data_IF_288134494635
#
_entry.id   IF_288134494635
#
_cell.length_a   1.000
_cell.length_b   1.000
_cell.length_c   1.000
_cell.angle_alpha   90.00
_cell.angle_beta   90.00
_cell.angle_gamma   90.00
#
_symmetry.space_group_name_H-M   'P 1'
#
loop_
_entity.id
_entity.type
_entity.pdbx_description
1 polymer ?
#
# COMPACT_ATOMS: atom_id res chain seq x y z
N UNK A 1 2.82 15.66 22.84
CA UNK A 1 1.73 14.91 23.61
C UNK A 1 2.46 13.85 24.02
N UNK A 2 2.32 13.11 24.70
CA UNK A 2 3.13 12.39 25.73
C UNK A 2 3.13 10.93 24.75
N UNK A 3 4.01 10.18 24.33
CA UNK A 3 3.79 8.93 23.82
C UNK A 3 3.84 8.05 24.49
N UNK A 4 2.44 7.27 25.48
CA UNK A 4 2.29 6.19 26.34
C UNK A 4 3.57 4.99 25.99
N UNK A 5 4.54 4.51 27.44
CA UNK A 5 5.09 3.66 27.25
C UNK A 5 4.27 2.54 26.82
N UNK A 6 4.73 1.76 26.50
CA UNK A 6 4.23 0.49 25.83
C UNK A 6 4.10 -0.67 26.95
N UNK A 7 3.16 -1.29 27.24
CA UNK A 7 3.17 -2.31 28.37
C UNK A 7 4.36 -3.48 27.87
N UNK A 8 5.50 -3.69 28.70
CA UNK A 8 6.16 -4.77 28.35
C UNK A 8 5.58 -6.05 28.07
N UNK A 9 4.83 -5.86 28.32
CA UNK A 9 3.86 -7.93 27.66
C UNK A 9 3.52 -7.66 26.64
N UNK A 10 3.15 -6.38 25.98
CA UNK A 10 2.65 -6.23 24.52
C UNK A 10 4.16 -6.02 23.45
N UNK A 11 5.00 -6.05 23.78
CA UNK A 11 6.16 -5.81 23.63
C UNK A 11 7.38 -6.77 22.71
N UNK A 12 7.19 -7.11 21.68
CA UNK A 12 8.27 -7.95 20.98
C UNK A 12 9.54 -8.53 21.29
N UNK A 13 10.06 -9.47 21.66
CA UNK A 13 11.43 -9.43 21.74
C UNK A 13 12.23 -9.01 20.77
N UNK A 14 13.39 -8.37 21.39
CA UNK A 14 14.55 -7.81 20.75
C UNK A 14 15.25 -8.77 19.61
N UNK A 15 15.35 -9.52 20.15
CA UNK A 15 15.67 -10.98 19.20
C UNK A 15 14.96 -11.35 18.16
N UNK A 16 13.72 -11.32 18.10
CA UNK A 16 12.64 -11.03 16.56
C UNK A 16 12.42 -10.52 15.67
N UNK A 17 13.08 -9.04 16.47
CA UNK A 17 12.63 -8.00 15.14
C UNK A 17 13.55 -7.72 13.46
N UNK A 18 14.43 -8.74 13.92
CA UNK A 18 15.12 -8.69 12.44
C UNK A 18 14.69 -9.70 11.30
N UNK A 19 13.44 -10.18 12.04
CA UNK A 19 12.49 -10.73 11.14
C UNK A 19 11.49 -10.37 10.22
N UNK A 20 10.62 -9.04 10.92
CA UNK A 20 10.12 -8.32 10.55
C UNK A 20 10.87 -7.75 9.42
N UNK A 21 10.52 -7.84 7.89
CA UNK A 21 11.00 -6.51 6.92
C UNK A 21 10.83 -5.66 7.45
N UNK A 22 9.84 -4.65 7.19
CA UNK A 22 10.15 -3.60 7.99
C UNK A 22 11.51 -3.06 9.07
N UNK A 23 12.02 -3.59 9.64
CA UNK A 23 13.18 -3.61 10.17
C UNK A 23 14.05 -2.81 9.48
N UNK A 24 14.45 -3.72 8.66
CA UNK A 24 15.72 -3.18 7.76
C UNK A 24 15.28 -2.29 6.74
N UNK A 25 14.64 -1.62 6.51
CA UNK A 25 13.44 -1.10 5.43
C UNK A 25 13.49 0.56 5.97
N UNK A 26 13.46 1.46 5.58
CA UNK A 26 13.25 2.87 5.55
C UNK A 26 11.35 2.91 5.59
N UNK A 27 11.06 2.97 6.26
CA UNK A 27 9.78 2.66 6.48
C UNK A 27 9.41 4.30 6.12
N UNK A 28 8.05 4.60 5.10
CA UNK A 28 7.45 5.26 4.73
C UNK A 28 6.38 5.90 5.38
N UNK A 29 6.38 6.52 6.84
CA UNK A 29 5.32 6.76 7.70
C UNK A 29 4.95 8.10 7.24
N UNK A 30 3.64 8.52 7.82
CA UNK A 30 3.08 10.10 8.08
C UNK A 30 3.86 10.27 9.20
N UNK A 31 4.42 11.46 9.31
CA UNK A 31 4.73 12.09 10.03
C UNK A 31 4.42 12.18 11.25
N UNK A 32 2.52 12.27 10.93
CA UNK A 32 2.29 12.53 12.47
C UNK A 32 2.25 11.06 13.42
N UNK A 33 2.39 9.59 12.59
CA UNK A 33 2.80 8.61 12.89
C UNK A 33 4.01 8.61 13.68
N UNK A 34 4.97 9.02 13.18
CA UNK A 34 6.30 9.11 13.12
C UNK A 34 6.18 9.62 14.58
N UNK A 35 5.96 11.09 14.78
CA UNK A 35 5.64 11.55 16.38
C UNK A 35 5.29 10.71 17.43
N UNK A 36 4.10 9.72 16.83
CA UNK A 36 3.19 9.34 18.23
C UNK A 36 3.62 7.89 18.53
N UNK A 37 4.35 6.86 17.09
CA UNK A 37 4.94 5.86 17.61
C UNK A 37 5.65 6.16 19.53
N UNK A 38 5.18 4.68 20.15
CA UNK A 38 6.17 4.62 20.78
C UNK A 38 7.25 3.83 20.76
N UNK A 39 8.42 4.76 21.94
CA UNK A 39 9.73 4.14 21.90
C UNK A 39 9.92 2.49 22.68
N UNK A 40 10.68 1.67 22.35
CA UNK A 40 11.15 0.36 22.66
C UNK A 40 11.65 0.83 24.10
N UNK A 41 11.04 -0.46 25.04
CA UNK A 41 11.62 -0.48 26.55
C UNK A 41 12.96 -1.38 26.74
N UNK A 42 13.02 -2.17 25.58
CA UNK A 42 14.01 -2.96 25.60
C UNK A 42 15.77 -2.35 24.89
N UNK A 43 15.13 -1.35 23.54
CA UNK A 43 16.04 -0.86 22.80
C UNK A 43 16.08 0.86 22.70
N UNK A 44 17.01 1.45 23.42
CA UNK A 44 16.38 2.91 22.87
C UNK A 44 16.55 3.39 21.49
N UNK A 45 16.03 4.10 20.86
CA UNK A 45 16.03 4.50 19.34
C UNK A 45 15.61 3.44 18.21
N UNK A 46 14.65 2.73 19.32
CA UNK A 46 13.62 1.35 18.56
C UNK A 46 12.07 2.00 18.70
N UNK A 47 11.51 2.15 17.54
CA UNK A 47 9.76 2.51 18.02
C UNK A 47 9.07 1.71 17.50
N UNK A 48 7.85 1.77 17.79
CA UNK A 48 6.72 0.66 17.45
C UNK A 48 5.66 1.85 16.38
N UNK A 49 5.37 0.66 15.45
CA UNK A 49 4.30 1.61 15.03
C UNK A 49 3.51 -0.05 15.22
N UNK A 50 2.38 -0.34 15.66
CA UNK A 50 1.51 -1.80 15.38
C UNK A 50 2.26 -2.65 15.15
N UNK A 51 3.19 -2.64 16.30
CA UNK A 51 4.07 -3.67 16.84
C UNK A 51 5.53 -4.25 15.55
N UNK A 52 5.10 -3.26 14.71
CA UNK A 52 6.20 -3.24 13.62
C UNK A 52 7.50 -2.62 14.35
N UNK A 53 8.44 -2.82 14.81
CA UNK A 53 9.82 -2.03 15.21
C UNK A 53 10.25 -1.44 13.86
N UNK A 54 10.13 -0.05 14.26
CA UNK A 54 11.08 1.00 12.98
C UNK A 54 11.90 1.88 14.07
N UNK A 55 12.89 1.56 13.00
CA UNK A 55 14.24 2.42 13.15
C UNK A 55 14.52 3.80 12.18
N UNK A 56 14.53 2.93 10.69
CA UNK A 56 14.65 4.04 10.01
C UNK A 56 13.38 4.74 9.06
N UNK A 57 13.39 5.99 8.45
CA UNK A 57 11.96 6.18 7.47
C UNK A 57 12.34 6.91 6.97
N UNK A 58 11.46 7.35 5.97
CA UNK A 58 11.56 7.93 4.57
C UNK A 58 10.20 9.10 4.28
N UNK A 59 10.39 9.96 4.35
CA UNK A 59 9.68 11.24 4.05
C UNK A 59 9.63 12.07 3.07
N UNK A 60 8.67 12.44 2.39
CA UNK A 60 8.57 13.79 1.92
C UNK A 60 7.69 14.36 1.95
N UNK A 61 8.26 15.92 2.17
CA UNK A 61 7.34 16.84 2.34
C UNK A 61 7.79 18.32 1.92
N UNK A 62 7.19 19.41 2.26
CA UNK A 62 7.83 20.52 2.10
C UNK A 62 8.47 21.35 3.37
N UNK A 63 9.99 22.20 3.35
CA UNK A 63 10.56 22.60 3.61
C UNK A 63 9.96 24.12 4.35
N UNK A 64 9.21 24.20 5.49
CA UNK A 64 8.53 24.80 6.61
C UNK A 64 9.11 25.56 7.05
N UNK A 65 10.76 25.36 7.43
CA UNK A 65 11.65 25.59 8.58
C UNK A 65 12.94 25.33 8.43
N UNK A 66 13.98 26.16 8.15
CA UNK A 66 14.84 26.06 8.31
C UNK A 66 16.10 27.09 9.49
N UNK A 67 17.01 25.94 9.97
CA UNK A 67 17.99 26.59 10.98
C UNK A 67 19.09 26.16 9.96
N UNK A 68 20.55 26.67 10.18
CA UNK A 68 21.82 26.56 9.35
C UNK A 68 22.17 26.52 10.73
N UNK A 69 23.38 25.62 11.19
CA UNK A 69 24.35 25.14 12.08
C UNK A 69 25.70 25.08 11.28
N UNK A 70 26.95 24.76 11.77
CA UNK A 70 27.83 25.16 11.12
C UNK A 70 28.47 23.71 10.41
N UNK A 71 27.76 22.87 11.02
CA UNK A 71 27.97 21.03 10.36
C UNK A 71 26.66 20.55 9.88
N UNK A 72 25.70 21.55 10.16
CA UNK A 72 24.24 20.49 9.51
C UNK A 72 22.78 21.93 9.10
N UNK A 73 22.59 21.08 8.40
CA UNK A 73 20.99 22.07 8.38
C UNK A 73 20.03 21.09 9.35
N UNK A 74 19.19 21.98 9.83
CA UNK A 74 18.11 21.67 10.30
C UNK A 74 16.66 22.10 9.49
N UNK A 75 16.37 21.54 9.05
CA UNK A 75 14.49 21.59 8.70
C UNK A 75 13.67 21.14 8.99
N UNK A 76 12.63 22.09 9.28
CA UNK A 76 11.16 21.64 9.71
C UNK A 76 10.25 20.95 8.25
N UNK A 77 10.48 19.68 8.22
CA UNK A 77 9.52 19.01 6.89
C UNK A 77 8.01 19.21 7.54
N UNK A 78 7.21 19.39 6.61
CA UNK A 78 5.81 19.00 6.59
C UNK A 78 5.47 18.14 5.31
N UNK A 79 4.28 17.00 5.65
CA UNK A 79 4.11 15.93 5.20
C UNK A 79 2.68 16.34 5.27
N UNK A 80 1.76 17.33 5.75
CA UNK A 80 -0.05 17.55 5.77
C UNK A 80 -0.26 17.03 6.95
N UNK A 81 0.78 15.90 7.59
CA UNK A 81 -0.03 15.33 8.66
C UNK A 81 0.58 16.11 9.99
N UNK A 82 2.13 16.39 9.82
CA UNK A 82 2.58 16.87 10.87
C UNK A 82 4.51 17.54 10.47
N UNK A 83 4.73 17.93 10.80
CA UNK A 83 6.08 18.98 10.75
C UNK A 83 7.42 18.07 11.99
N UNK A 84 8.24 17.51 11.64
CA UNK A 84 9.02 17.17 11.79
C UNK A 84 10.67 17.85 11.41
N UNK A 85 11.63 18.00 12.57
CA UNK A 85 12.71 18.46 11.90
C UNK A 85 13.50 17.07 11.67
N UNK A 86 14.53 17.61 10.69
CA UNK A 86 15.27 16.64 9.85
C UNK A 86 16.73 17.53 10.09
N UNK A 87 17.68 16.37 10.25
CA UNK A 87 18.60 17.28 10.53
C UNK A 87 19.62 16.64 9.63
N UNK A 88 19.85 17.23 8.53
CA UNK A 88 20.86 17.74 7.44
C UNK A 88 22.49 17.80 7.51
N UNK A 89 23.22 16.56 7.53
CA UNK A 89 24.23 17.24 7.33
C UNK A 89 25.08 17.69 6.49
N UNK A 90 25.80 18.66 6.44
CA UNK A 90 26.96 19.44 5.42
C UNK A 90 27.87 18.53 4.95
N UNK A 91 27.70 18.28 3.45
CA UNK A 91 28.77 17.04 2.92
C UNK A 91 30.02 18.63 2.93
N UNK A 92 30.86 17.48 2.69
CA UNK A 92 32.49 18.40 2.87
C UNK A 92 32.64 19.35 1.27
N UNK A 93 31.86 18.74 -0.09
CA UNK A 93 32.02 20.05 -0.58
C UNK A 93 31.05 21.26 -0.14
N UNK A 94 30.21 21.11 0.40
CA UNK A 94 29.64 22.17 1.25
C UNK A 94 30.17 22.98 2.04
N UNK A 95 31.48 22.08 2.72
CA UNK A 95 32.22 23.02 3.16
C UNK A 95 33.61 23.81 2.80
N UNK A 96 33.66 23.15 1.85
CA UNK A 96 35.32 23.66 0.64
C UNK A 96 34.65 24.83 -0.29
N UNK A 97 33.53 24.91 -0.54
CA UNK A 97 33.11 25.76 -1.30
C UNK A 97 32.73 27.51 -0.33
N UNK A 98 32.50 27.28 0.64
CA UNK A 98 32.40 28.37 1.70
C UNK A 98 33.95 29.11 2.11
N UNK A 99 35.25 28.09 1.74
CA UNK A 99 36.07 28.72 2.19
C UNK A 99 37.53 28.97 0.90
N UNK A 100 37.66 29.88 0.36
CA UNK A 100 37.82 30.52 -0.89
C UNK A 100 39.55 30.57 -0.90
N UNK A 101 40.37 30.23 0.06
CA UNK A 101 41.79 30.48 -0.22
C UNK A 101 41.99 29.35 -0.05
N UNK A 102 41.78 28.29 -0.79
CA UNK A 102 42.32 26.45 -0.93
C UNK A 102 42.83 26.39 -2.32
N UNK A 103 42.23 26.99 -3.33
CA UNK A 103 42.07 26.50 -4.78
C UNK A 103 43.50 27.53 -5.28
N UNK A 104 44.72 27.07 -4.62
CA UNK A 104 45.58 27.80 -5.50
C UNK A 104 46.29 26.42 -6.65
N UNK A 105 45.93 26.55 -7.67
CA UNK A 105 46.18 25.35 -8.84
C UNK A 105 46.46 26.35 -10.04
N UNK A 106 48.06 26.20 -10.71
CA UNK A 106 48.38 26.83 -11.39
C UNK A 106 47.90 26.57 -13.34
N UNK A 107 47.42 27.42 -14.39
CA UNK A 107 47.06 27.57 -15.57
C UNK A 107 48.31 26.96 -16.35
N UNK A 108 47.98 25.71 -16.94
CA UNK A 108 48.59 25.17 -17.91
C UNK A 108 47.41 25.64 -18.95
N UNK A 109 48.13 26.35 -19.83
CA UNK A 109 47.60 26.40 -21.45
C UNK A 109 47.42 25.25 -22.24
N UNK A 110 46.96 24.84 -22.85
CA UNK A 110 46.99 24.06 -24.21
C UNK A 110 45.28 24.05 -24.75
N UNK A 111 45.54 24.52 -26.44
CA UNK A 111 44.55 24.26 -27.36
C UNK A 111 42.92 23.83 -27.27
N UNK A 112 42.35 24.06 -27.33
CA UNK A 112 40.46 24.06 -28.29
C UNK A 112 40.53 22.92 -29.10
N UNK A 113 40.33 21.79 -28.42
CA UNK A 113 39.50 20.62 -28.67
C UNK A 113 38.37 20.99 -28.32
N UNK A 114 36.76 20.40 -28.87
CA UNK A 114 35.75 20.55 -28.14
C UNK A 114 35.59 18.89 -27.55
N UNK A 115 36.48 18.09 -26.74
CA UNK A 115 36.63 17.36 -25.52
C UNK A 115 35.77 17.47 -24.64
N UNK A 116 35.23 16.36 -24.01
CA UNK A 116 35.08 16.49 -22.68
C UNK A 116 35.98 17.11 -21.61
N UNK A 117 36.13 18.19 -20.28
CA UNK A 117 36.92 18.42 -19.82
C UNK A 117 36.29 17.64 -18.29
N UNK A 118 37.45 16.42 -18.08
CA UNK A 118 36.65 16.11 -16.85
C UNK A 118 36.85 17.12 -15.20
N UNK A 119 37.34 18.25 -15.42
CA UNK A 119 37.51 18.74 -14.24
C UNK A 119 36.50 19.99 -14.36
N UNK A 120 36.25 20.40 -15.47
CA UNK A 120 35.21 21.26 -15.61
C UNK A 120 33.86 20.33 -15.30
N UNK A 121 33.55 19.61 -15.48
CA UNK A 121 32.70 18.53 -15.60
C UNK A 121 32.84 18.25 -13.78
N UNK A 122 33.56 17.98 -13.43
CA UNK A 122 33.33 17.38 -11.88
C UNK A 122 33.07 19.01 -11.31
N UNK A 123 33.37 20.21 -11.56
CA UNK A 123 33.04 21.56 -11.07
C UNK A 123 31.48 21.42 -11.32
N UNK A 124 30.76 21.63 -12.13
CA UNK A 124 29.60 21.33 -12.58
C UNK A 124 28.69 20.71 -11.70
N UNK A 125 29.35 19.34 -11.78
CA UNK A 125 28.67 18.20 -10.42
C UNK A 125 28.63 19.02 -9.50
N UNK A 126 29.98 18.78 -9.19
CA UNK A 126 29.54 19.56 -7.61
C UNK A 126 28.72 20.83 -7.52
N UNK A 127 29.16 21.63 -8.57
CA UNK A 127 28.30 22.85 -8.35
C UNK A 127 26.15 22.64 -7.88
N UNK A 128 26.09 21.22 -8.81
CA UNK A 128 24.50 20.55 -9.20
C UNK A 128 24.25 20.03 -7.72
N UNK A 129 25.12 19.41 -6.98
CA UNK A 129 25.00 18.77 -5.70
C UNK A 129 24.77 19.61 -4.38
N UNK A 130 25.74 20.78 -5.06
CA UNK A 130 25.34 21.96 -3.86
C UNK A 130 24.02 22.66 -3.84
N UNK A 131 23.67 23.07 -4.94
CA UNK A 131 22.10 23.09 -5.32
C UNK A 131 21.09 22.03 -4.51
N UNK A 132 21.11 20.89 -4.88
CA UNK A 132 20.27 20.09 -4.70
C UNK A 132 20.14 19.87 -2.91
N UNK A 133 21.19 20.14 -2.13
CA UNK A 133 21.71 19.89 -0.98
C UNK A 133 21.28 21.08 -0.09
N UNK A 134 20.85 22.21 -0.51
CA UNK A 134 21.06 23.47 -0.05
C UNK A 134 19.38 24.22 -0.18
N UNK A 135 18.17 23.68 0.70
CA UNK A 135 16.96 23.91 0.80
C UNK A 135 16.53 25.37 0.77
N UNK A 136 15.37 25.77 0.73
CA UNK A 136 14.98 26.72 1.08
C UNK A 136 13.52 26.63 1.54
N UNK A 137 12.91 27.73 1.94
CA UNK A 137 11.23 27.25 2.42
C UNK A 137 10.65 27.00 1.34
N UNK A 138 9.69 26.42 1.45
CA UNK A 138 8.98 26.20 0.26
C UNK A 138 9.47 25.15 -0.71
N UNK A 139 10.40 24.86 -0.28
CA UNK A 139 10.92 23.71 -1.85
C UNK A 139 10.58 22.14 -1.05
N UNK A 140 10.26 21.29 -1.84
CA UNK A 140 9.78 19.73 -1.73
C UNK A 140 10.99 19.33 -1.21
N UNK A 141 11.45 18.14 -0.31
CA UNK A 141 12.87 17.53 0.10
C UNK A 141 11.75 16.21 0.42
N UNK A 142 13.04 15.72 0.24
CA UNK A 142 12.82 13.93 0.39
C UNK A 142 14.38 13.25 1.61
N UNK A 143 13.50 12.80 2.26
CA UNK A 143 14.48 12.41 3.67
C UNK A 143 14.77 11.31 4.29
N UNK A 144 15.71 10.53 4.22
CA UNK A 144 15.67 9.43 4.51
C UNK A 144 16.68 9.00 6.14
N UNK A 145 16.48 8.36 7.07
CA UNK A 145 17.03 8.77 8.54
C UNK A 145 16.84 8.20 9.12
N UNK A 146 17.29 7.46 10.51
CA UNK A 146 17.41 7.09 11.16
C UNK A 146 16.48 8.17 12.39
N UNK A 147 15.48 7.68 13.14
CA UNK A 147 14.73 8.67 13.80
C UNK A 147 15.22 8.63 15.26
N UNK A 148 15.55 9.66 15.91
CA UNK A 148 15.93 10.02 17.02
C UNK A 148 14.95 10.97 18.24
N UNK A 149 14.80 9.87 19.54
CA UNK A 149 14.50 11.65 20.95
C UNK A 149 15.69 12.06 21.40
N UNK A 150 15.43 13.29 21.06
CA UNK A 150 16.40 14.45 21.67
C UNK A 150 15.86 15.17 22.64
N UNK A 151 15.76 15.43 23.95
CA UNK A 151 14.96 16.31 25.16
C UNK A 151 13.52 16.03 24.72
N UNK A 152 13.15 15.03 24.39
CA UNK A 152 11.66 14.67 24.18
C UNK A 152 11.06 15.12 22.98
N UNK A 153 11.92 15.43 22.18
CA UNK A 153 11.91 15.92 20.77
C UNK A 153 12.21 14.99 19.91
N UNK A 154 11.39 14.25 18.50
CA UNK A 154 11.69 13.21 17.49
C UNK A 154 11.93 14.31 16.52
N UNK A 155 13.20 13.73 16.13
CA UNK A 155 14.25 14.13 14.82
C UNK A 155 14.26 13.13 13.73
N UNK A 156 14.20 12.78 12.78
CA UNK A 156 15.03 12.75 11.93
C UNK A 156 16.81 12.93 11.53
N UNK A 157 17.83 11.97 11.87
CA UNK A 157 18.96 11.92 11.13
C UNK A 157 19.24 11.75 9.91
N UNK A 158 18.67 12.87 9.23
CA UNK A 158 19.15 12.74 8.14
C UNK A 158 20.27 11.38 7.08
N UNK A 159 20.40 10.43 6.79
CA UNK A 159 21.39 9.39 6.12
C UNK A 159 21.69 9.58 4.63
N UNK A 160 20.33 10.40 4.24
CA UNK A 160 20.44 10.81 3.03
C UNK A 160 19.06 11.98 2.77
N UNK A 161 19.62 13.34 1.72
CA UNK A 161 18.16 14.21 2.02
C UNK A 161 18.65 14.94 0.23
N UNK A 162 17.30 15.52 -0.30
CA UNK A 162 17.63 16.38 -1.30
C UNK A 162 16.70 16.46 -1.79
N UNK A 163 16.35 18.16 -2.27
CA UNK A 163 15.86 18.96 -3.10
C UNK A 163 15.17 18.32 -4.52
N UNK A 164 13.73 18.05 -3.93
CA UNK A 164 12.42 16.91 -5.35
C UNK A 164 12.16 17.89 -6.24
N UNK A 165 12.23 18.22 -7.37
CA UNK A 165 12.41 18.74 -8.40
C UNK A 165 10.62 18.31 -8.86
N UNK A 166 9.50 18.96 -8.52
CA UNK A 166 7.93 18.39 -8.93
C UNK A 166 7.10 19.18 -9.52
N UNK A 167 7.36 20.11 -10.37
CA UNK A 167 6.74 21.47 -10.85
C UNK A 167 5.00 20.97 -11.17
N UNK A 168 4.96 19.83 -11.58
CA UNK A 168 3.39 19.25 -11.26
C UNK A 168 2.67 18.20 -10.79
N UNK A 169 3.37 18.32 -9.36
CA UNK A 169 2.81 17.40 -8.04
C UNK A 169 2.79 16.03 -8.75
N UNK A 170 3.38 15.66 -9.68
CA UNK A 170 2.91 14.05 -9.92
C UNK A 170 3.58 13.08 -8.94
N UNK A 171 5.30 13.65 -8.46
CA UNK A 171 5.67 13.02 -7.19
C UNK A 171 4.77 12.84 -5.75
N UNK A 172 4.27 13.95 -5.26
CA UNK A 172 3.44 14.63 -4.52
C UNK A 172 2.38 13.25 -4.49
N UNK A 173 1.82 13.38 -5.58
CA UNK A 173 0.49 12.96 -5.87
C UNK A 173 0.44 11.52 -5.68
N UNK A 174 1.65 10.60 -6.40
CA UNK A 174 1.86 9.33 -6.16
C UNK A 174 2.44 9.02 -4.73
N UNK A 175 3.61 9.77 -4.15
CA UNK A 175 3.28 9.38 -2.80
C UNK A 175 2.00 9.15 -1.85
N UNK A 176 1.17 10.44 -2.22
CA UNK A 176 -0.27 10.11 -1.18
C UNK A 176 -1.39 9.34 -1.71
N UNK A 177 -0.81 8.46 -2.84
CA UNK A 177 -1.48 7.33 -3.36
C UNK A 177 -0.78 6.34 -2.80
N UNK A 178 0.67 5.97 -2.99
CA UNK A 178 1.03 4.79 -2.63
C UNK A 178 1.45 4.66 -0.86
N UNK A 179 1.55 6.11 -0.39
CA UNK A 179 1.65 5.53 1.39
C UNK A 179 0.44 4.41 2.46
N UNK A 180 -0.58 5.16 1.52
CA UNK A 180 -1.92 4.62 2.31
C UNK A 180 -1.81 3.15 2.01
N UNK A 181 -1.58 2.57 0.70
CA UNK A 181 -1.38 1.44 0.56
C UNK A 181 -0.20 0.77 1.45
N UNK A 182 0.42 1.53 1.40
CA UNK A 182 1.95 0.98 2.33
C UNK A 182 1.25 0.38 3.67
N UNK A 183 0.39 1.04 4.19
CA UNK A 183 -0.32 1.29 5.89
C UNK A 183 -1.18 0.12 5.66
N UNK A 184 -1.78 -0.47 4.27
CA UNK A 184 -3.13 -1.46 4.45
C UNK A 184 -2.58 -2.75 4.39
N UNK A 185 -1.05 -2.07 3.22
CA UNK A 185 -0.51 -3.62 3.02
C UNK A 185 0.14 -4.58 3.96
N UNK A 186 1.15 -3.41 4.84
CA UNK A 186 2.27 -4.07 5.25
C UNK A 186 2.27 -3.21 6.73
N UNK A 187 1.80 -2.58 7.38
CA UNK A 187 2.15 -1.44 8.31
C UNK A 187 1.28 -1.64 9.04
N UNK A 188 -0.23 -1.96 8.90
CA UNK A 188 -1.09 -2.16 9.22
C UNK A 188 -1.49 -3.61 10.12
N UNK A 189 -0.99 -4.76 9.32
CA UNK A 189 -1.09 -5.70 9.23
C UNK A 189 -0.02 -6.67 10.50
N UNK A 190 -0.50 -7.23 11.60
CA UNK A 190 0.62 -7.91 12.56
C UNK A 190 1.61 -8.73 11.79
N UNK A 191 2.98 -8.86 11.78
CA UNK A 191 3.82 -9.50 11.12
C UNK A 191 3.98 -10.83 11.90
N UNK A 192 3.76 -11.90 11.25
CA UNK A 192 3.48 -13.08 11.83
C UNK A 192 4.52 -13.68 11.21
N UNK A 193 5.24 -14.20 12.00
CA UNK A 193 6.37 -15.43 11.80
C UNK A 193 6.13 -16.57 11.63
N UNK A 194 6.03 -16.70 10.30
CA UNK A 194 5.71 -17.96 9.99
C UNK A 194 7.01 -19.05 9.83
N UNK A 195 6.95 -19.47 11.10
CA UNK A 195 8.12 -20.41 10.99
C UNK A 195 7.84 -21.59 9.51
N UNK A 196 9.20 -21.60 9.04
CA UNK A 196 9.41 -22.07 7.47
C UNK A 196 8.84 -23.31 7.38
N UNK A 197 7.35 -23.70 7.03
CA UNK A 197 6.90 -24.61 6.62
C UNK A 197 5.60 -24.36 6.23
N UNK A 198 5.42 -24.45 4.89
CA UNK A 198 3.67 -24.80 3.88
C UNK A 198 2.95 -24.30 4.47
N UNK A 199 2.34 -22.93 4.55
CA UNK A 199 0.97 -22.58 5.03
C UNK A 199 0.29 -22.55 3.43
N UNK A 200 -0.97 -23.04 3.62
CA UNK A 200 -2.54 -23.34 2.48
C UNK A 200 -2.93 -21.97 2.45
N UNK A 201 -2.94 -20.65 3.32
CA UNK A 201 -3.13 -19.53 2.96
C UNK A 201 -2.23 -18.82 2.52
N UNK A 202 -1.39 -18.92 2.05
CA UNK A 202 -0.04 -18.54 0.90
C UNK A 202 -0.61 -19.22 -0.34
N UNK A 203 -1.24 -19.73 -0.17
CA UNK A 203 -1.59 -20.74 -1.99
C UNK A 203 -3.25 -20.41 -2.16
N UNK A 204 -3.58 -20.40 -1.16
CA UNK A 204 -5.31 -19.28 -1.78
C UNK A 204 -5.14 -18.50 -2.06
N UNK A 205 -4.16 -17.60 -1.05
CA UNK A 205 -4.24 -16.26 -2.04
C UNK A 205 -3.88 -15.85 -2.97
N UNK A 206 -3.00 -16.51 -3.63
CA UNK A 206 -2.27 -16.75 -5.42
C UNK A 206 -3.08 -16.87 -5.91
N UNK A 207 -4.29 -17.86 -5.76
CA UNK A 207 -5.16 -18.98 -6.41
C UNK A 207 -5.93 -17.77 -6.52
N UNK A 208 -7.00 -17.34 -5.54
CA UNK A 208 -7.78 -15.73 -5.49
C UNK A 208 -7.64 -14.71 -6.35
N UNK A 209 -6.03 -14.62 -6.62
CA UNK A 209 -5.90 -13.49 -7.47
C UNK A 209 -5.79 -14.06 -9.12
N UNK A 210 -5.28 -15.23 -8.88
CA UNK A 210 -5.14 -15.67 -10.72
C UNK A 210 -6.50 -16.04 -11.04
N UNK A 211 -7.73 -16.09 -10.40
CA UNK A 211 -9.29 -16.14 -10.82
C UNK A 211 -9.57 -15.02 -10.98
N UNK A 212 -9.38 -13.72 -10.36
CA UNK A 212 -9.84 -12.73 -10.05
C UNK A 212 -9.36 -11.64 -11.34
N UNK A 213 -7.75 -11.74 -11.86
CA UNK A 213 -7.36 -11.02 -12.88
C UNK A 213 -7.65 -12.15 -13.88
N UNK A 214 -7.72 -13.42 -14.14
CA UNK A 214 -8.80 -13.76 -15.20
C UNK A 214 -9.77 -13.27 -15.60
N UNK A 215 -10.67 -13.15 -14.77
CA UNK A 215 -12.60 -12.89 -14.85
C UNK A 215 -12.08 -11.26 -15.48
N UNK A 216 -11.05 -10.76 -14.89
CA UNK A 216 -11.57 -9.15 -15.08
C UNK A 216 -10.70 -8.87 -16.72
N UNK A 217 -9.55 -9.68 -17.13
CA UNK A 217 -8.57 -9.71 -18.57
C UNK A 217 -9.33 -10.18 -19.37
N UNK A 218 -10.18 -11.48 -19.32
CA UNK A 218 -11.65 -12.11 -20.44
C UNK A 218 -12.48 -12.04 -20.49
N UNK A 219 -12.74 -10.59 -19.24
CA UNK A 219 -14.36 -10.15 -19.35
C UNK A 219 -15.46 -11.05 -19.09
N UNK A 220 -15.00 -12.24 -18.12
CA UNK A 220 -15.76 -13.33 -18.09
C UNK A 220 -17.03 -12.87 -17.65
N UNK A 221 -18.41 -13.27 -17.69
CA UNK A 221 -19.67 -12.61 -17.71
C UNK A 221 -20.41 -13.94 -16.46
N UNK A 222 -20.16 -14.90 -16.90
CA UNK A 222 -20.78 -16.17 -16.13
C UNK A 222 -19.73 -17.43 -16.71
N UNK A 223 -19.45 -18.41 -15.62
CA UNK A 223 -18.40 -19.50 -15.54
C UNK A 223 -19.02 -20.56 -14.79
N UNK A 224 -18.36 -21.84 -14.91
CA UNK A 224 -18.57 -23.00 -13.55
C UNK A 224 -17.41 -23.35 -13.52
N UNK A 225 -17.35 -24.16 -11.90
CA UNK A 225 -16.03 -24.34 -11.40
C UNK A 225 -15.04 -24.94 -12.29
N UNK A 226 -15.23 -26.40 -13.28
CA UNK A 226 -14.39 -26.89 -13.90
C UNK A 226 -13.47 -26.02 -14.98
N UNK A 227 -14.52 -24.39 -15.62
CA UNK A 227 -14.35 -23.81 -16.53
C UNK A 227 -12.79 -22.97 -16.25
N UNK A 228 -12.24 -22.60 -15.08
CA UNK A 228 -11.18 -22.68 -13.61
C UNK A 228 -10.24 -22.89 -13.14
N UNK A 229 -10.74 -24.46 -13.21
CA UNK A 229 -9.94 -25.66 -12.25
C UNK A 229 -8.51 -25.22 -12.99
N UNK A 230 -8.46 -25.52 -14.37
CA UNK A 230 -6.82 -25.64 -15.04
C UNK A 230 -6.54 -24.45 -14.63
N UNK A 231 -6.41 -23.22 -14.42
CA UNK A 231 -5.47 -21.95 -13.77
C UNK A 231 -5.07 -22.10 -12.59
N UNK A 232 -5.22 -23.21 -11.72
CA UNK A 232 -4.94 -23.64 -10.16
C UNK A 232 -4.17 -24.55 -10.14
N UNK A 233 -3.64 -25.07 -11.01
CA UNK A 233 -2.82 -26.74 -11.49
C UNK A 233 -1.38 -26.13 -11.62
N UNK A 234 -0.79 -25.12 -11.67
CA UNK A 234 0.50 -24.80 -11.70
C UNK A 234 0.47 -24.44 -9.88
N UNK A 235 -0.40 -24.56 -9.18
CA UNK A 235 -0.07 -24.37 -7.52
C UNK A 235 0.02 -25.28 -6.86
N UNK A 236 -0.72 -26.60 -7.60
CA UNK A 236 -0.49 -27.72 -6.87
C UNK A 236 0.82 -28.27 -7.18
N UNK A 237 1.85 -28.81 -6.09
CA UNK A 237 2.71 -29.70 -6.49
C UNK A 237 2.25 -30.99 -7.07
N UNK A 238 3.40 -31.26 -8.18
CA UNK A 238 3.29 -32.55 -9.19
C UNK A 238 4.19 -33.26 -8.51
N UNK A 239 3.45 -34.47 -7.71
CA UNK A 239 4.63 -35.38 -7.06
C UNK A 239 5.36 -36.25 -8.46
N UNK A 240 6.00 -35.74 -8.86
CA UNK A 240 6.55 -36.24 -10.00
C UNK A 240 7.45 -37.24 -9.15
N UNK A 241 7.24 -38.69 -9.71
CA UNK A 241 7.96 -39.98 -9.50
C UNK A 241 9.57 -40.16 -9.63
N UNK A 242 9.28 -39.87 -8.23
CA UNK A 242 10.81 -41.15 -7.55
C UNK A 242 10.60 -42.01 -7.30
N UNK A 243 11.14 -43.00 -7.99
CA UNK A 243 10.98 -44.36 -7.64
C UNK A 243 12.44 -44.62 -6.65
N UNK A 244 11.73 -45.10 -5.40
CA UNK A 244 12.90 -46.33 -4.40
C UNK A 244 11.40 -46.75 -3.75
N UNK A 245 11.49 -47.85 -3.58
CA UNK A 245 10.66 -49.03 -2.74
C UNK A 245 11.07 -48.85 -1.31
N UNK A 246 9.72 -49.46 -0.57
CA UNK A 246 9.44 -49.54 0.16
C UNK A 246 9.13 -48.34 1.67
N UNK A 247 7.63 -48.03 1.48
CA UNK A 247 6.96 -47.43 2.38
C UNK A 247 5.58 -47.77 2.02
N UNK A 248 4.68 -48.38 2.42
CA UNK A 248 3.46 -48.57 2.47
C UNK A 248 2.48 -46.89 2.25
N UNK A 249 1.65 -46.98 0.88
CA UNK A 249 1.30 -45.77 0.74
C UNK A 249 0.22 -45.18 1.64
N UNK A 250 0.15 -44.63 2.56
CA UNK A 250 -0.99 -43.85 3.56
C UNK A 250 -1.53 -43.13 2.35
N UNK A 251 -2.68 -43.19 2.09
CA UNK A 251 -3.84 -43.05 0.82
C UNK A 251 -4.13 -41.63 1.09
N UNK A 252 -3.08 -40.27 0.76
CA UNK A 252 -3.06 -39.03 0.60
C UNK A 252 -4.38 -38.67 -0.10
N UNK A 253 -5.26 -37.69 0.02
CA UNK A 253 -5.74 -36.97 -1.17
C UNK A 253 -5.28 -37.04 -2.40
N UNK A 254 -5.95 -37.31 -3.48
CA UNK A 254 -5.22 -37.18 -4.92
C UNK A 254 -5.05 -35.82 -5.48
N UNK A 255 -4.36 -35.81 -6.15
CA UNK A 255 -4.36 -33.91 -6.99
C UNK A 255 -5.52 -33.21 -7.50
N UNK A 256 -6.23 -34.33 -7.91
CA UNK A 256 -7.60 -33.68 -8.02
C UNK A 256 -8.75 -32.89 -7.24
N UNK A 257 -8.06 -34.14 -6.05
CA UNK A 257 -8.82 -33.65 -4.01
C UNK A 257 -8.56 -32.38 -4.36
N UNK A 258 -7.48 -32.20 -4.32
CA UNK A 258 -6.71 -31.03 -3.30
C UNK A 258 -6.98 -29.93 -4.37
N UNK A 259 -6.95 -29.55 -5.27
CA UNK A 259 -7.37 -28.69 -6.80
C UNK A 259 -9.20 -28.87 -6.69
N UNK A 260 -9.61 -29.45 -6.49
CA UNK A 260 -10.99 -29.06 -6.10
C UNK A 260 -11.51 -28.79 -4.66
N UNK A 261 -10.72 -29.14 -3.72
CA UNK A 261 -10.58 -28.12 -2.19
C UNK A 261 -10.57 -26.75 -2.91
N UNK A 262 -9.26 -26.45 -3.26
CA UNK A 262 -8.62 -25.11 -3.05
C UNK A 262 -9.24 -24.25 -3.99
N UNK A 263 -9.67 -24.50 -4.89
CA UNK A 263 -10.69 -24.15 -6.07
C UNK A 263 -12.30 -23.78 -5.14
N UNK A 264 -12.96 -25.11 -4.60
CA UNK A 264 -14.47 -24.56 -3.39
C UNK A 264 -14.13 -23.13 -2.54
N UNK A 265 -12.54 -23.68 -1.81
CA UNK A 265 -12.24 -22.36 -1.02
C UNK A 265 -11.91 -20.84 -1.62
N UNK A 266 -11.16 -21.00 -2.89
CA UNK A 266 -11.37 -19.57 -3.66
C UNK A 266 -12.65 -19.16 -4.05
N UNK A 267 -13.36 -20.12 -4.74
CA UNK A 267 -15.31 -19.47 -5.00
C UNK A 267 -15.34 -18.88 -4.14
N UNK A 268 -15.33 -19.76 -2.54
CA UNK A 268 -16.37 -19.00 -0.75
C UNK A 268 -15.73 -18.07 -1.00
N UNK A 269 -14.32 -17.28 -1.04
CA UNK A 269 -13.95 -16.17 -0.78
C UNK A 269 -14.21 -15.04 -1.79
N UNK A 270 -14.15 -15.79 -3.35
CA UNK A 270 -14.58 -14.23 -4.03
C UNK A 270 -16.59 -13.99 -4.25
N UNK A 271 -17.30 -15.26 -3.57
CA UNK A 271 -18.34 -15.09 -3.27
C UNK A 271 -18.66 -14.15 -1.91
N UNK A 272 -17.84 -14.24 -0.69
CA UNK A 272 -17.71 -13.18 0.30
C UNK A 272 -17.60 -12.21 0.03
N UNK A 273 -16.03 -11.72 -1.00
CA UNK A 273 -15.93 -10.32 -1.38
C UNK A 273 -16.88 -9.88 -2.37
N UNK A 274 -18.03 -10.80 -2.54
CA UNK A 274 -18.98 -10.27 -3.74
C UNK A 274 -18.75 -10.10 -5.08
N UNK A 275 -17.25 -10.24 -5.44
CA UNK A 275 -16.57 -10.57 -6.69
C UNK A 275 -17.71 -11.66 -7.81
N UNK A 276 -18.55 -12.32 -7.18
CA UNK A 276 -18.75 -13.44 -8.26
C UNK A 276 -20.42 -13.69 -6.83
N UNK A 277 -21.35 -14.32 -7.41
CA UNK A 277 -22.60 -14.91 -7.02
C UNK A 277 -22.98 -15.66 -7.87
N UNK A 278 -24.00 -16.91 -7.09
CA UNK A 278 -24.75 -17.78 -7.65
C UNK A 278 -26.47 -17.24 -8.15
N UNK A 279 -26.42 -17.14 -8.83
CA UNK A 279 -27.86 -16.40 -9.61
C UNK A 279 -29.41 -17.45 -8.74
N UNK A 280 -29.35 -18.97 -9.07
CA UNK A 280 -29.92 -19.80 -8.76
C UNK A 280 -29.34 -20.87 -8.08
N UNK A 281 -29.54 -21.13 -6.75
CA UNK A 281 -28.40 -22.18 -6.16
C UNK A 281 -29.73 -23.57 -6.88
N UNK A 282 -28.96 -24.05 -7.55
CA UNK A 282 -28.97 -25.48 -8.58
C UNK A 282 -27.59 -25.94 -8.52
N UNK A 283 -28.17 -27.60 -8.77
CA UNK A 283 -26.81 -28.75 -9.13
C UNK A 283 -26.04 -28.29 -10.00
N UNK A 284 -26.66 -27.35 -11.21
CA UNK A 284 -25.46 -27.05 -12.32
C UNK A 284 -25.17 -25.47 -11.48
N UNK A 285 -23.67 -25.36 -11.06
CA UNK A 285 -23.17 -24.41 -10.19
C UNK A 285 -22.52 -23.87 -11.21
N UNK A 286 -23.25 -22.57 -11.37
CA UNK A 286 -23.06 -21.34 -12.06
C UNK A 286 -22.95 -20.08 -11.61
N UNK A 287 -21.50 -19.76 -11.65
CA UNK A 287 -21.46 -18.52 -10.95
C UNK A 287 -21.48 -16.88 -12.19
N UNK A 288 -22.24 -16.19 -11.70
CA UNK A 288 -21.64 -14.53 -12.24
C UNK A 288 -20.90 -14.10 -12.27
N UNK A 289 -20.11 -12.83 -12.66
CA UNK A 289 -19.34 -11.70 -12.50
C UNK A 289 -19.80 -10.65 -12.33
N UNK A 290 -20.18 -10.36 -10.78
CA UNK A 290 -21.09 -9.03 -10.49
C UNK A 290 -20.41 -8.17 -11.38
N UNK A 291 -19.34 -7.75 -11.48
CA UNK A 291 -18.98 -6.28 -12.40
C UNK A 291 -19.62 -6.63 -13.39
N UNK A 292 -20.17 -7.64 -14.40
CA UNK A 292 -20.42 -7.91 -16.07
C UNK A 292 -21.60 -8.44 -15.83
N UNK A 293 -22.09 -7.95 -15.02
CA UNK A 293 -23.81 -8.54 -14.81
C UNK A 293 -24.65 -6.96 -15.49
N UNK A 294 -24.85 -6.86 -16.57
CA UNK A 294 -25.20 -5.42 -17.02
C UNK A 294 -26.78 -5.51 -16.17
N UNK A 295 -27.50 -6.70 -16.09
CA UNK A 295 -29.07 -7.29 -15.57
C UNK A 295 -29.15 -6.53 -14.28
N UNK A 296 -28.70 -7.11 -13.83
CA UNK A 296 -28.25 -6.68 -11.68
C UNK A 296 -27.70 -5.43 -11.99
N UNK A 297 -27.37 -4.68 -12.77
CA UNK A 297 -26.81 -3.42 -12.89
C UNK A 297 -27.97 -2.42 -13.36
N UNK A 298 -28.57 -2.57 -13.93
CA UNK A 298 -30.39 -2.25 -14.50
C UNK A 298 -31.56 -2.49 -13.65
N UNK A 299 -31.43 -3.65 -12.86
CA UNK A 299 -32.26 -3.83 -11.90
C UNK A 299 -31.81 -2.98 -10.44
N UNK A 300 -30.61 -3.12 -10.09
CA UNK A 300 -30.30 -2.14 -8.80
C UNK A 300 -30.54 -0.62 -9.33
N UNK A 301 -30.66 -0.22 -10.49
CA UNK A 301 -30.91 1.15 -10.85
C UNK A 301 -31.77 1.35 -10.46
N UNK A 302 -33.00 1.13 -11.79
CA UNK A 302 -34.19 1.06 -11.55
C UNK A 302 -34.95 0.73 -10.39
N UNK A 303 -34.17 0.22 -9.31
CA UNK A 303 -35.03 0.00 -7.81
C UNK A 303 -34.77 1.25 -7.29
N UNK A 304 -33.54 2.10 -7.20
CA UNK A 304 -33.36 3.16 -6.90
C UNK A 304 -33.94 4.36 -7.53
N UNK A 305 -34.23 4.45 -8.50
CA UNK A 305 -34.84 5.36 -9.15
C UNK A 305 -36.39 5.31 -8.65
N UNK A 306 -37.10 3.94 -8.99
CA UNK A 306 -38.66 4.06 -8.46
C UNK A 306 -38.68 4.59 -7.19
N UNK A 307 -37.55 4.27 -6.36
CA UNK A 307 -38.10 4.16 -4.69
C UNK A 307 -38.07 5.61 -3.86
N UNK A 308 -36.78 5.70 -4.76
CA UNK A 308 -36.40 7.39 -4.62
C UNK A 308 -37.68 8.67 -4.72
N UNK A 309 -38.47 8.05 -5.90
CA UNK A 309 -39.74 8.89 -6.21
C UNK A 309 -40.85 9.02 -4.78
N UNK A 310 -40.52 7.95 -3.71
CA UNK A 310 -41.70 7.85 -2.72
C UNK A 310 -40.87 8.70 -1.83
N UNK A 311 -42.16 9.50 -0.98
CA UNK A 311 -42.00 10.27 -0.09
C UNK A 311 -41.22 10.13 0.90
N UNK A 312 -41.34 8.97 1.16
CA UNK A 312 -40.10 8.67 2.43
C UNK A 312 -39.04 8.92 2.68
N UNK A 313 -38.70 8.72 0.79
CA UNK A 313 -37.19 8.43 0.15
C UNK A 313 -36.46 9.49 -0.45
N UNK A 314 -37.29 10.74 -0.77
CA UNK A 314 -37.35 11.83 -1.67
C UNK A 314 -36.14 12.49 -1.39
N UNK A 315 -35.85 12.83 -0.03
CA UNK A 315 -34.75 13.45 1.35
C UNK A 315 -33.77 13.07 1.29
N UNK A 316 -33.62 11.47 1.62
CA UNK A 316 -32.45 11.18 2.16
C UNK A 316 -32.13 9.92 1.38
N UNK A 317 -32.98 9.52 0.24
CA UNK A 317 -32.45 8.17 -0.39
C UNK A 317 -32.69 6.32 -0.43
N UNK A 318 -32.81 6.17 -0.52
CA UNK A 318 -33.00 4.64 0.10
C UNK A 318 -31.86 4.17 0.54
N UNK A 319 -31.87 4.00 1.87
CA UNK A 319 -30.91 2.51 2.88
C UNK A 319 -30.46 1.73 1.84
N UNK A 320 -28.99 0.91 1.83
CA UNK A 320 -28.33 -0.12 1.38
C UNK A 320 -29.26 -1.64 1.22
N UNK A 321 -29.56 -1.78 2.84
CA UNK A 321 -30.47 -2.94 2.86
C UNK A 321 -31.82 -2.60 2.69
N UNK A 322 -32.80 -1.71 2.20
CA UNK A 322 -34.10 -1.42 1.74
C UNK A 322 -33.64 -2.07 0.16
N UNK A 323 -32.99 -1.57 -0.81
CA UNK A 323 -32.48 -1.46 -1.87
C UNK A 323 -31.41 -3.12 -2.07
N UNK A 324 -30.98 -3.79 -1.35
CA UNK A 324 -30.72 -5.04 -0.88
C UNK A 324 -31.88 -6.35 -0.74
N UNK A 325 -33.13 -5.78 -0.35
CA UNK A 325 -34.22 -6.53 -0.19
C UNK A 325 -34.93 -6.56 -1.52
N UNK A 326 -34.97 -5.49 -1.93
CA UNK A 326 -36.17 -5.14 -2.88
C UNK A 326 -34.73 -5.71 -4.28
N UNK A 327 -33.43 -6.08 -4.33
CA UNK A 327 -33.08 -6.65 -5.63
C UNK A 327 -33.10 -8.28 -5.45
N UNK A 328 -33.67 -8.46 -4.07
CA UNK A 328 -33.44 -10.18 -3.80
C UNK A 328 -34.92 -10.32 -4.61
N UNK A 329 -35.77 -10.13 -4.15
CA UNK A 329 -36.96 -10.08 -4.73
C UNK A 329 -37.48 -10.01 -6.13
N UNK A 330 -36.66 -8.76 -6.70
CA UNK A 330 -36.98 -8.52 -7.94
C UNK A 330 -35.71 -9.14 -9.13
N UNK A 331 -34.73 -9.57 -8.65
CA UNK A 331 -33.36 -10.14 -9.46
C UNK A 331 -33.01 -11.06 -9.31
N UNK A 332 -32.35 -11.43 -7.51
CA UNK A 332 -32.09 -13.04 -7.39
C UNK A 332 -31.76 -13.06 -5.81
N UNK A 333 -32.31 -13.59 -5.50
CA UNK A 333 -32.22 -14.10 -3.56
C UNK A 333 -31.08 -14.27 -3.01
N UNK A 334 -29.86 -14.52 -4.03
CA UNK A 334 -28.81 -15.07 -3.44
C UNK A 334 -27.27 -13.55 -3.81
N UNK A 335 -28.04 -12.41 -4.23
CA UNK A 335 -26.91 -11.61 -4.47
C UNK A 335 -26.24 -11.01 -2.60
N UNK A 336 -25.47 -11.33 -2.48
CA UNK A 336 -24.69 -10.49 -0.78
C UNK A 336 -24.90 -9.26 -0.91
N UNK A 337 -25.04 -8.54 0.15
CA UNK A 337 -24.37 -7.13 0.16
C UNK A 337 -23.24 -6.88 -0.29
N UNK A 338 -22.08 -7.26 -0.18
CA UNK A 338 -20.93 -7.34 -0.83
C UNK A 338 -20.96 -7.15 -2.26
N UNK A 339 -21.81 -7.87 -2.86
CA UNK A 339 -21.90 -7.79 -4.43
C UNK A 339 -22.54 -6.32 -4.54
N UNK A 340 -23.75 -6.62 -3.53
CA UNK A 340 -24.87 -4.91 -3.95
C UNK A 340 -23.84 -3.69 -3.53
N UNK A 341 -23.13 -4.29 -2.93
CA UNK A 341 -22.45 -2.91 -2.48
C UNK A 341 -20.88 -2.80 -4.10
N UNK A 342 -20.64 -3.65 -4.15
CA UNK A 342 -19.97 -3.28 -5.38
C UNK A 342 -20.23 -2.60 -6.94
N UNK A 343 -21.87 -3.12 -7.06
CA UNK A 343 -22.27 -2.27 -8.16
C UNK A 343 -22.79 -1.25 -8.04
N UNK A 344 -23.17 -1.03 -6.54
CA UNK A 344 -23.56 0.64 -6.04
C UNK A 344 -22.37 1.29 -6.40
N UNK A 345 -21.12 1.25 -5.75
CA UNK A 345 -19.95 1.68 -5.96
C UNK A 345 -19.77 1.76 -7.40
N UNK A 346 -19.93 0.91 -8.38
CA UNK A 346 -19.37 1.07 -9.87
C UNK A 346 -20.70 2.05 -10.37
N UNK A 347 -21.87 2.45 -10.02
CA UNK A 347 -22.84 2.87 -10.50
C UNK A 347 -23.01 4.47 -10.19
N UNK A 348 -22.46 4.77 -9.02
CA UNK A 348 -21.68 6.21 -8.34
C UNK A 348 -20.78 6.22 -9.15
N UNK A 349 -19.84 5.95 -9.42
CA UNK A 349 -18.68 6.24 -10.45
C UNK A 349 -19.21 6.71 -11.97
N UNK A 350 -20.00 5.91 -12.31
CA UNK A 350 -20.66 6.26 -13.66
C UNK A 350 -21.78 7.22 -13.50
N UNK A 351 -21.38 7.91 -12.22
CA UNK A 351 -22.87 9.25 -11.89
C UNK A 351 -23.89 8.87 -12.33
N UNK A 352 -24.71 7.44 -12.36
CA UNK A 352 -25.66 7.34 -12.28
C UNK A 352 -26.83 7.15 -10.65
N UNK A 353 -25.85 7.06 -9.82
CA UNK A 353 -26.27 7.35 -8.53
C UNK A 353 -25.74 8.45 -7.87
N UNK A 354 -26.42 9.07 -6.49
CA UNK A 354 -25.38 10.06 -5.36
C UNK A 354 -25.59 8.78 -4.27
N UNK A 355 -24.49 9.32 -3.44
CA UNK A 355 -24.74 8.68 -1.87
C UNK A 355 -24.85 9.89 -1.17
N UNK A 356 -26.34 9.70 -0.42
CA UNK A 356 -26.41 11.23 0.33
C UNK A 356 -25.64 11.27 1.74
N UNK A 357 -25.41 9.92 2.00
CA UNK A 357 -24.83 9.61 3.02
C UNK A 357 -24.49 8.25 3.59
N UNK A 358 -23.81 7.83 4.84
CA UNK A 358 -23.69 6.62 5.11
C UNK A 358 -24.64 5.69 4.57
N UNK A 359 -24.39 4.66 3.78
CA UNK A 359 -25.07 3.34 3.60
C UNK A 359 -26.57 3.99 2.48
N UNK A 360 -26.74 5.30 2.11
CA UNK A 360 -27.85 5.81 1.11
C UNK A 360 -27.45 6.02 0.18
N UNK A 361 -28.52 5.75 -0.96
CA UNK A 361 -28.23 5.68 -2.06
C UNK A 361 -29.49 6.54 -3.20
N UNK A 362 -29.48 7.96 -3.55
CA UNK A 362 -30.60 8.18 -4.57
C UNK A 362 -29.70 8.65 -6.05
N UNK A 363 -30.99 7.94 -7.16
CA UNK A 363 -30.78 8.12 -8.38
C UNK A 363 -30.43 9.74 -8.52
N UNK A 364 -30.06 9.88 -10.12
CA UNK A 364 -30.02 10.90 -10.22
C UNK A 364 -31.05 11.73 -11.57
#
# INVERSE_FOLDING_TARGET
>A
MQGAAMDPAEEPPSMLWGLDPIFSAFARLYVRDILQMTESTQVPGIYFYNLHPIYKVDVLGTVVYKRERDDFFCYGVDDGTGVINCLCWKSNLLKEAEDPNKSGTKKHSDADHGGFDPVAELKKLGQAQLKRCRLEIGELVRVRGPVKTSRQQREIMASTYYKVDDPVMAIQIAWMMEVPQLYRQFYDKPFQINAAGSSIESSIGKATNIIKDFLKQKLVTKFRPYDVQDLLQPLIPSRHQAQSAEQEPVAGPSGCQQLSHLLKEVLQILQNEGVVYRKVKSQDEMYHVTRQDKDLFIAVKDIIREDSKREKYVEKGCHVLHILSAVRQRYSLNVSKAALELVLKTLECDSDIISTSDSHYIAI
#
